data_IF_659984701152
#
_entry.id   IF_659984701152
#
_cell.length_a   1.000
_cell.length_b   1.000
_cell.length_c   1.000
_cell.angle_alpha   90.00
_cell.angle_beta   90.00
_cell.angle_gamma   90.00
#
_symmetry.space_group_name_H-M   'P 1'
#
loop_
_entity.id
_entity.type
_entity.pdbx_description
1 polymer ?
#
# COMPACT_ATOMS: atom_id res chain seq x y z
N UNK A 1 0.73 2.74 -11.51
CA UNK A 1 1.07 4.29 -11.67
C UNK A 1 2.67 4.23 -11.32
N UNK A 2 3.06 4.43 -12.08
CA UNK A 2 5.15 4.63 -11.81
C UNK A 2 5.53 4.93 -10.73
N UNK A 3 4.94 6.29 -10.33
CA UNK A 3 5.19 6.89 -9.76
C UNK A 3 5.85 6.39 -8.14
N UNK A 4 5.66 5.47 -7.87
CA UNK A 4 6.08 4.75 -6.57
C UNK A 4 7.45 3.68 -6.71
N UNK A 5 7.37 3.76 -7.80
CA UNK A 5 7.93 1.66 -8.29
C UNK A 5 7.38 0.74 -7.91
N UNK A 6 6.30 0.56 -7.04
CA UNK A 6 6.27 -0.24 -6.33
C UNK A 6 5.05 -1.62 -6.85
N UNK A 7 4.26 -1.24 -8.31
CA UNK A 7 3.66 -1.94 -8.60
C UNK A 7 3.58 -3.29 -8.48
N UNK A 8 5.29 -3.58 -9.20
CA UNK A 8 5.74 -5.17 -9.31
C UNK A 8 5.88 -5.39 -7.73
N UNK A 9 6.25 -4.73 -6.57
CA UNK A 9 6.48 -5.30 -5.61
C UNK A 9 5.11 -5.44 -5.22
N UNK A 10 3.57 -5.01 -5.11
CA UNK A 10 2.87 -5.11 -4.57
C UNK A 10 2.18 -6.16 -5.45
N UNK A 11 2.48 -6.39 -6.44
CA UNK A 11 1.96 -8.02 -7.44
C UNK A 11 2.24 -9.05 -7.10
N UNK A 12 3.61 -8.98 -6.35
CA UNK A 12 4.33 -10.14 -6.29
C UNK A 12 3.85 -10.62 -4.75
N UNK A 13 3.51 -9.61 -3.54
CA UNK A 13 3.43 -9.73 -2.23
C UNK A 13 2.15 -10.32 -2.13
N UNK A 14 1.32 -9.54 -3.11
CA UNK A 14 -0.42 -10.16 -3.44
C UNK A 14 -0.62 -11.52 -4.02
N UNK A 15 0.73 -11.82 -4.75
CA UNK A 15 0.54 -13.36 -5.33
C UNK A 15 0.74 -13.89 -4.25
N UNK A 16 2.01 -13.61 -3.01
CA UNK A 16 2.35 -14.79 -2.18
C UNK A 16 1.50 -14.70 -1.14
N UNK A 17 1.12 -13.74 -0.59
CA UNK A 17 -0.04 -13.70 0.51
C UNK A 17 -1.63 -14.74 -0.30
N UNK A 18 -1.96 -14.63 -1.51
CA UNK A 18 -3.11 -15.36 -1.93
C UNK A 18 -2.21 -17.40 -1.85
N UNK A 19 -1.01 -16.90 -2.13
CA UNK A 19 -0.33 -18.92 -2.15
C UNK A 19 -0.28 -19.22 -0.95
N UNK A 20 -0.23 -18.27 -0.03
CA UNK A 20 -0.23 -18.74 1.37
C UNK A 20 -1.32 -19.46 2.08
N UNK A 21 -2.37 -18.28 1.72
CA UNK A 21 -4.12 -18.21 2.09
C UNK A 21 -4.62 -20.07 0.81
N UNK A 22 -4.42 -20.03 -0.17
CA UNK A 22 -4.81 -21.28 -0.60
C UNK A 22 -4.00 -22.26 -0.74
N UNK A 23 -2.71 -22.06 0.32
CA UNK A 23 -1.89 -23.43 0.57
C UNK A 23 -2.82 -24.54 1.28
N UNK A 24 -2.54 -25.69 0.85
CA UNK A 24 -3.08 -26.75 1.68
C UNK A 24 -2.74 -27.08 3.44
N UNK A 25 -1.96 -26.15 3.80
CA UNK A 25 -1.91 -25.84 5.10
C UNK A 25 -2.83 -25.20 5.18
N UNK A 26 -3.35 -24.07 5.29
CA UNK A 26 -4.23 -22.83 5.22
C UNK A 26 -5.85 -22.54 4.90
N UNK A 27 -5.65 -23.63 3.68
CA UNK A 27 -7.07 -23.27 2.94
C UNK A 27 -8.01 -24.45 3.44
N UNK A 28 -9.08 -23.84 3.76
CA UNK A 28 -10.38 -24.43 4.59
C UNK A 28 -11.94 -25.04 3.59
N UNK A 29 -10.79 -25.00 2.45
CA UNK A 29 -11.94 -25.20 1.77
C UNK A 29 -13.24 -23.84 0.95
N UNK A 30 -13.16 -22.81 2.01
CA UNK A 30 -13.71 -21.83 1.96
C UNK A 30 -13.25 -20.54 1.16
N UNK A 31 -13.56 -20.31 -0.04
CA UNK A 31 -13.27 -19.17 -1.08
C UNK A 31 -13.29 -17.67 -0.52
N UNK A 32 -14.53 -17.25 0.10
CA UNK A 32 -14.77 -16.62 0.97
C UNK A 32 -13.99 -16.13 1.62
N UNK A 33 -14.05 -16.83 3.38
CA UNK A 33 -13.41 -17.01 3.94
C UNK A 33 -11.53 -16.61 3.54
N UNK A 34 -11.14 -17.17 2.73
CA UNK A 34 -9.93 -17.06 2.16
C UNK A 34 -9.51 -15.61 1.47
N UNK A 35 -10.34 -14.96 0.77
CA UNK A 35 -10.30 -13.42 0.30
C UNK A 35 -10.51 -13.02 1.43
N UNK A 36 -11.53 -12.93 2.03
CA UNK A 36 -11.54 -12.04 3.27
C UNK A 36 -11.04 -11.52 4.28
N UNK A 37 -9.63 -13.23 4.50
CA UNK A 37 -8.57 -12.61 5.04
C UNK A 37 -7.67 -11.13 3.91
N UNK A 38 -7.47 -12.05 2.96
CA UNK A 38 -6.99 -11.04 2.16
C UNK A 38 -6.77 -9.65 2.39
N UNK A 39 -8.47 -9.37 1.82
CA UNK A 39 -8.85 -8.52 1.92
C UNK A 39 -8.65 -7.14 3.40
N UNK A 40 -8.89 -8.11 4.60
CA UNK A 40 -8.76 -7.05 5.81
C UNK A 40 -7.07 -6.97 5.69
N UNK A 41 -6.54 -7.99 5.52
CA UNK A 41 -4.72 -8.08 5.97
C UNK A 41 -3.98 -6.95 4.87
N UNK A 42 -4.25 -7.33 3.23
CA UNK A 42 -3.21 -7.18 2.42
C UNK A 42 -3.94 -5.85 1.63
N UNK A 43 -5.14 -5.56 1.31
CA UNK A 43 -5.69 -4.80 0.23
C UNK A 43 -5.70 -3.60 0.97
N UNK A 44 -5.71 -3.25 2.50
CA UNK A 44 -5.57 -1.50 2.59
C UNK A 44 -4.23 -1.01 2.45
N UNK A 45 -3.18 -1.84 2.45
CA UNK A 45 -1.55 -1.81 2.44
C UNK A 45 -1.59 -0.80 0.61
N UNK A 46 -2.04 -2.30 -0.18
CA UNK A 46 -1.84 -2.25 -1.69
C UNK A 46 -2.92 -0.91 -1.99
N UNK A 47 -3.80 -0.60 -1.20
CA UNK A 47 -4.34 0.75 -1.84
C UNK A 47 -4.44 2.07 -1.30
N UNK A 48 -3.45 2.36 0.03
CA UNK A 48 -2.45 3.10 0.30
C UNK A 48 -1.46 3.75 -0.63
N UNK A 49 -0.84 2.50 -0.95
CA UNK A 49 0.37 2.81 -1.87
C UNK A 49 0.09 2.96 -3.31
N UNK A 50 -1.23 2.98 -3.89
CA UNK A 50 -2.06 3.06 -5.17
C UNK A 50 -2.25 4.80 -5.14
N UNK A 51 -2.94 4.90 -3.90
CA UNK A 51 -3.25 6.44 -3.59
C UNK A 51 -2.25 7.60 -3.69
N UNK A 52 -0.79 6.90 -2.81
CA UNK A 52 0.18 7.65 -2.70
C UNK A 52 0.84 7.40 -4.31
N UNK A 53 0.87 6.58 -4.79
CA UNK A 53 1.20 7.13 -6.14
C UNK A 53 0.39 7.89 -6.86
N UNK A 54 -0.97 8.11 -7.08
CA UNK A 54 -1.69 8.73 -7.69
C UNK A 54 -1.79 10.33 -6.73
N UNK A 55 -1.14 10.42 -5.57
CA UNK A 55 -0.96 11.82 -5.23
C UNK A 55 0.46 12.15 -5.53
N UNK A 56 1.26 11.57 -5.85
CA UNK A 56 2.84 11.55 -6.45
C UNK A 56 2.91 11.97 -7.28
N UNK A 57 2.20 11.75 -8.64
CA UNK A 57 1.87 11.85 -9.90
C UNK A 57 1.76 13.84 -10.25
N UNK A 58 1.04 14.18 -8.93
CA UNK A 58 0.76 15.78 -8.69
C UNK A 58 1.75 16.81 -8.55
N UNK A 59 1.81 16.01 -7.05
CA UNK A 59 3.05 15.95 -6.22
C UNK A 59 4.07 15.64 -5.33
N UNK A 60 5.42 15.34 -5.98
CA UNK A 60 6.35 15.31 -5.84
C UNK A 60 6.53 14.50 -3.96
N UNK A 61 6.16 15.21 -3.26
CA UNK A 61 6.23 15.95 -1.77
C UNK A 61 5.06 14.90 -1.19
N UNK A 62 4.63 14.49 -1.85
CA UNK A 62 3.51 12.93 -1.78
C UNK A 62 3.58 11.80 -2.04
N UNK A 63 4.93 11.46 -2.21
CA UNK A 63 6.33 10.29 -2.90
C UNK A 63 5.89 9.74 -1.07
N UNK A 64 6.27 8.43 -1.40
CA UNK A 64 6.43 7.47 0.57
C UNK A 64 8.03 7.54 0.27
N UNK A 65 8.43 8.33 2.12
CA UNK A 65 9.41 8.25 2.40
C UNK A 65 9.43 9.98 2.01
N UNK A 66 9.22 10.91 1.14
CA UNK A 66 9.29 12.44 0.80
C UNK A 66 8.11 13.17 1.76
N UNK A 67 7.24 12.29 2.09
CA UNK A 67 5.55 13.01 2.22
C UNK A 67 5.94 12.85 3.96
N UNK A 68 6.98 12.45 4.64
CA UNK A 68 8.15 12.48 6.23
C UNK A 68 8.53 13.58 6.08
N UNK A 69 9.17 13.98 5.17
CA UNK A 69 10.24 15.15 5.13
C UNK A 69 9.85 16.77 5.38
N UNK A 70 9.23 17.00 6.39
CA UNK A 70 8.42 18.61 7.00
C UNK A 70 9.35 19.19 7.24
N UNK A 71 10.61 19.50 6.98
CA UNK A 71 11.72 20.47 7.42
C UNK A 71 11.93 21.07 5.83
N UNK A 72 11.57 20.53 4.39
CA UNK A 72 11.54 20.70 3.78
C UNK A 72 10.96 21.91 3.14
N UNK A 73 11.42 23.50 2.84
CA UNK A 73 11.18 24.58 2.79
C UNK A 73 9.82 24.37 1.47
N UNK A 74 10.24 23.32 0.84
CA UNK A 74 8.87 23.17 -0.29
C UNK A 74 8.15 21.99 0.16
N UNK A 75 7.99 21.37 1.41
CA UNK A 75 6.70 20.51 1.84
C UNK A 75 5.68 21.43 1.51
N UNK A 76 4.79 20.70 1.04
CA UNK A 76 3.50 21.20 0.49
C UNK A 76 2.93 19.57 0.62
N UNK A 77 1.49 19.50 1.56
CA UNK A 77 1.31 17.92 1.26
C UNK A 77 -0.32 18.19 0.64
N UNK A 78 -1.23 17.55 0.72
CA UNK A 78 -2.84 17.40 0.43
C UNK A 78 -3.28 17.33 2.13
N UNK A 79 -2.79 17.20 2.73
CA UNK A 79 -3.60 16.98 4.21
C UNK A 79 -2.42 16.15 4.97
N UNK A 80 -2.05 17.24 6.58
CA UNK A 80 -1.43 16.75 7.31
C UNK A 80 -1.77 15.62 8.03
N UNK A 81 -3.16 15.24 8.47
CA UNK A 81 -3.70 14.41 9.09
C UNK A 81 -4.13 12.80 8.23
N UNK A 82 -3.99 12.68 6.92
CA UNK A 82 -4.78 11.75 5.83
C UNK A 82 -3.05 11.54 5.04
N UNK A 83 -1.89 11.84 5.41
CA UNK A 83 -0.60 11.78 4.60
C UNK A 83 -0.24 10.40 3.99
N UNK A 84 0.48 10.05 3.44
CA UNK A 84 1.10 8.65 3.10
C UNK A 84 2.17 8.20 3.23
N UNK A 85 2.57 8.19 4.45
CA UNK A 85 4.29 8.17 5.15
C UNK A 85 4.31 6.48 5.21
N UNK A 86 5.71 6.45 5.50
CA UNK A 86 5.86 4.85 5.43
C UNK A 86 5.42 4.28 6.78
N UNK A 87 4.90 5.23 7.76
CA UNK A 87 4.67 4.27 8.87
C UNK A 87 2.96 4.38 8.68
N UNK A 88 2.51 4.93 8.20
CA UNK A 88 0.93 5.04 7.23
C UNK A 88 0.46 4.01 6.58
N UNK A 89 1.61 3.57 5.92
CA UNK A 89 1.82 2.33 4.84
C UNK A 89 1.27 1.08 5.57
N UNK A 90 1.78 0.98 6.69
CA UNK A 90 2.45 -0.75 7.59
C UNK A 90 1.11 -0.04 9.27
N UNK A 91 1.01 0.94 9.59
CA UNK A 91 -0.98 0.98 10.70
C UNK A 91 -2.39 0.68 9.81
#
# INVERSE_FOLDING_TARGET
MPHQSQAACMAIEDAAALGILFSGNHFTGDVFESLSIYESVRLPRATKVQAAAARASLNINERIGFSSNTDNPNYVVKSEQGKLTIEEMNA
#
